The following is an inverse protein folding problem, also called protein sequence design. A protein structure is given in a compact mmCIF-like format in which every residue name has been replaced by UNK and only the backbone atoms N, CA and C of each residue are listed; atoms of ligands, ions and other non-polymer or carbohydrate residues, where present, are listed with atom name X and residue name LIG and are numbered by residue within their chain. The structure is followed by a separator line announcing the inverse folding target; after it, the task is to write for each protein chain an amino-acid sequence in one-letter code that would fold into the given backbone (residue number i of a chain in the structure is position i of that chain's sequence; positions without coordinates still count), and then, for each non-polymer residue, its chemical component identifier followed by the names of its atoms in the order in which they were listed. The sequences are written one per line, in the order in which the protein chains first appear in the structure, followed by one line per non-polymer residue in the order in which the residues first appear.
data_IF_685601290537
#
_entry.id   IF_685601290537
#
_cell.length_a   1.000
_cell.length_b   1.000
_cell.length_c   1.000
_cell.angle_alpha   90.00
_cell.angle_beta   90.00
_cell.angle_gamma   90.00
#
_symmetry.space_group_name_H-M   'P 1'
#
loop_
_entity.id
_entity.type
_entity.pdbx_description
1 polymer ?
#
# COMPACT_ATOMS: atom_id res chain seq x y z
N UNK A 1 3.61 -20.37 -19.14
CA UNK A 1 2.30 -19.86 -18.30
C UNK A 1 2.67 -18.71 -17.84
N UNK A 2 2.04 -17.38 -18.50
CA UNK A 2 1.13 -15.92 -17.96
C UNK A 2 0.98 -16.00 -16.76
N UNK A 3 1.81 -14.97 -16.61
CA UNK A 3 1.68 -14.45 -14.97
C UNK A 3 1.36 -12.97 -14.71
N UNK A 4 0.24 -12.39 -14.17
CA UNK A 4 -0.71 -11.13 -13.77
C UNK A 4 -0.48 -10.81 -12.29
N UNK A 5 -0.52 -9.65 -12.80
CA UNK A 5 -0.26 -8.81 -11.01
C UNK A 5 -1.78 -8.48 -10.95
N UNK A 6 -2.16 -8.10 -9.63
CA UNK A 6 -3.49 -7.87 -8.73
C UNK A 6 -3.31 -6.14 -9.51
N UNK A 7 -4.69 -5.48 -9.50
CA UNK A 7 -4.45 -4.01 -10.02
C UNK A 7 -4.12 -3.25 -9.03
N UNK A 8 -2.97 -2.31 -9.47
CA UNK A 8 -2.01 -1.58 -8.27
C UNK A 8 -1.95 -0.27 -8.78
N UNK A 9 -2.33 1.12 -7.64
CA UNK A 9 -2.03 2.03 -8.53
C UNK A 9 -1.07 2.79 -7.22
N UNK A 10 -0.02 2.73 -7.29
CA UNK A 10 0.77 3.41 -5.99
C UNK A 10 2.09 3.55 -6.50
N UNK A 11 2.92 4.08 -4.99
CA UNK A 11 4.77 3.99 -5.00
C UNK A 11 4.48 3.52 -3.65
N UNK A 12 5.67 3.35 -3.41
CA UNK A 12 6.31 2.53 -1.80
C UNK A 12 5.64 3.82 -0.91
N UNK A 13 5.03 3.00 0.15
CA UNK A 13 5.03 3.33 1.73
C UNK A 13 6.20 4.22 2.19
N UNK A 14 6.68 4.44 2.62
CA UNK A 14 7.67 5.25 3.65
C UNK A 14 7.62 6.60 4.01
N UNK A 15 8.89 7.00 4.35
CA UNK A 15 9.19 8.53 4.78
C UNK A 15 9.01 9.57 4.02
N UNK A 16 9.47 8.80 2.29
CA UNK A 16 8.93 9.89 0.97
C UNK A 16 8.07 10.42 0.69
N UNK A 17 7.22 9.01 0.79
CA UNK A 17 5.49 9.41 0.53
C UNK A 17 4.93 10.33 2.02
N UNK A 18 5.22 9.70 2.81
CA UNK A 18 4.75 11.04 4.30
C UNK A 18 5.22 12.54 3.93
N UNK A 19 6.40 12.35 3.62
CA UNK A 19 6.41 14.09 3.48
C UNK A 19 6.15 14.51 2.44
N UNK A 20 5.53 14.09 1.51
CA UNK A 20 5.04 13.91 0.26
C UNK A 20 3.52 14.33 0.69
N UNK A 21 3.09 13.51 1.66
CA UNK A 21 1.45 13.62 1.62
C UNK A 21 1.65 15.20 2.63
N UNK A 22 2.08 15.25 3.92
CA UNK A 22 2.54 16.40 4.70
C UNK A 22 2.15 17.40 3.63
N UNK A 23 3.51 17.63 2.95
CA UNK A 23 3.28 19.25 2.41
C UNK A 23 1.95 19.13 1.26
N UNK A 24 1.10 18.04 0.62
CA UNK A 24 0.25 17.79 -0.01
C UNK A 24 -1.10 18.80 0.59
N UNK A 25 -0.96 18.33 2.06
CA UNK A 25 -1.76 18.25 3.10
C UNK A 25 -2.03 19.92 3.31
N UNK A 26 -0.41 20.59 3.74
CA UNK A 26 -0.14 21.62 3.92
C UNK A 26 -0.25 22.65 3.08
N UNK A 27 -0.13 22.47 1.77
CA UNK A 27 -0.56 23.21 0.76
C UNK A 27 -1.62 23.65 -0.06
N UNK A 28 -2.47 22.13 0.22
CA UNK A 28 -3.91 22.27 0.07
C UNK A 28 -5.10 23.04 1.08
N UNK A 29 -4.02 23.29 2.31
CA UNK A 29 -4.42 24.09 3.46
C UNK A 29 -4.26 25.58 3.36
N UNK A 30 -3.31 26.07 2.73
CA UNK A 30 -3.00 26.99 2.44
C UNK A 30 -3.77 28.32 1.21
N UNK A 31 -4.71 29.13 2.20
CA UNK A 31 -5.63 29.88 1.50
C UNK A 31 -4.71 30.73 0.54
N UNK A 32 -3.59 31.31 0.77
CA UNK A 32 -2.73 31.78 -0.45
C UNK A 32 -2.09 30.78 -1.85
N UNK A 33 -2.08 29.71 -1.73
CA UNK A 33 -2.19 28.79 -2.88
C UNK A 33 -3.30 28.40 -3.25
N UNK A 34 -4.16 28.21 -2.39
CA UNK A 34 -5.58 27.37 -3.01
C UNK A 34 -6.27 28.82 -3.81
N UNK A 35 -5.88 29.80 -3.44
CA UNK A 35 -6.98 31.36 -3.63
C UNK A 35 -8.37 31.16 -4.60
N UNK A 36 -9.24 30.02 -4.27
CA UNK A 36 -10.60 29.68 -4.52
C UNK A 36 -10.43 29.10 -5.75
N UNK A 37 -9.42 28.47 -6.10
CA UNK A 37 -8.86 27.33 -7.27
C UNK A 37 -9.80 25.83 -7.05
N UNK A 38 -9.99 24.93 -8.04
CA UNK A 38 -10.52 23.93 -8.57
C UNK A 38 -9.65 22.70 -8.20
N UNK A 39 -9.79 21.93 -8.24
CA UNK A 39 -9.04 20.65 -8.24
C UNK A 39 -8.78 20.31 -10.16
N UNK A 40 -7.45 20.51 -10.65
CA UNK A 40 -7.46 20.87 -12.45
C UNK A 40 -5.86 20.75 -12.76
N UNK A 41 -5.69 20.35 -13.59
CA UNK A 41 -4.03 20.28 -14.19
C UNK A 41 -3.06 21.80 -13.62
N UNK A 42 -3.41 22.47 -13.84
CA UNK A 42 -2.65 23.99 -12.89
C UNK A 42 -2.44 23.74 -11.78
N UNK A 43 -3.26 23.13 -10.54
CA UNK A 43 -3.05 23.06 -9.43
C UNK A 43 -2.13 21.70 -9.36
N UNK A 44 -2.48 21.04 -10.00
CA UNK A 44 -1.29 19.76 -10.12
C UNK A 44 0.30 20.04 -10.03
N UNK A 45 0.05 20.59 -11.61
CA UNK A 45 1.53 21.39 -11.22
C UNK A 45 2.32 22.35 -10.48
N UNK A 46 1.72 23.00 -10.26
CA UNK A 46 1.87 23.60 -9.18
C UNK A 46 2.28 23.18 -7.49
N UNK A 47 1.36 22.14 -7.48
CA UNK A 47 1.62 20.63 -6.07
C UNK A 47 2.62 20.10 -6.49
N UNK A 48 3.15 19.44 -7.62
CA UNK A 48 4.14 18.88 -7.99
C UNK A 48 5.43 19.80 -7.76
N UNK A 49 5.61 20.97 -7.94
CA UNK A 49 6.73 21.71 -7.59
C UNK A 49 6.74 21.67 -5.96
N UNK A 50 5.68 21.96 -5.71
CA UNK A 50 5.64 22.60 -4.17
C UNK A 50 6.32 21.41 -3.35
N UNK A 51 6.08 19.99 -3.58
CA UNK A 51 6.18 19.16 -2.97
C UNK A 51 7.15 18.11 -3.43
N UNK A 52 7.84 18.47 -4.72
CA UNK A 52 9.19 17.89 -5.25
C UNK A 52 8.35 16.53 -5.73
N UNK A 53 7.71 17.05 -6.48
CA UNK A 53 7.00 15.54 -7.14
C UNK A 53 7.43 15.47 -8.76
N UNK A 54 8.17 14.77 -9.26
CA UNK A 54 8.77 14.79 -10.91
C UNK A 54 7.69 15.45 -11.56
N UNK A 55 6.25 15.54 -11.87
CA UNK A 55 5.28 15.88 -12.71
C UNK A 55 3.52 15.82 -12.10
N UNK A 56 2.34 16.95 -12.83
CA UNK A 56 1.61 16.46 -12.09
C UNK A 56 0.91 15.13 -12.44
N UNK A 57 1.62 14.37 -13.09
CA UNK A 57 1.23 12.65 -13.52
C UNK A 57 1.49 11.90 -12.02
N UNK A 58 2.89 12.36 -11.00
CA UNK A 58 2.90 11.59 -10.20
C UNK A 58 2.05 12.37 -8.86
N UNK A 59 1.25 13.54 -8.87
CA UNK A 59 0.09 13.76 -7.77
C UNK A 59 -0.74 13.37 -7.88
N UNK A 60 -1.49 12.66 -9.24
CA UNK A 60 -2.68 12.06 -9.53
C UNK A 60 -2.62 10.28 -9.09
N UNK A 61 -1.19 10.11 -9.00
CA UNK A 61 -0.89 8.55 -8.96
C UNK A 61 -0.75 8.75 -6.97
N UNK A 62 0.05 9.94 -6.38
CA UNK A 62 -0.39 9.99 -5.01
C UNK A 62 -1.48 10.27 -4.53
N UNK A 63 -2.50 10.89 -5.51
CA UNK A 63 -3.44 11.23 -4.75
C UNK A 63 -4.69 9.80 -5.41
N UNK A 64 -4.30 9.33 -6.09
CA UNK A 64 -5.19 7.80 -6.05
C UNK A 64 -5.02 6.88 -4.99
N UNK A 65 -3.64 6.79 -4.74
CA UNK A 65 -3.27 6.00 -3.83
C UNK A 65 -3.53 6.05 -2.61
N UNK A 66 -3.67 7.49 -2.37
CA UNK A 66 -4.12 7.91 -0.84
C UNK A 66 -5.74 7.67 -0.56
N UNK A 67 -6.42 8.08 -1.58
CA UNK A 67 -8.08 7.85 -1.78
C UNK A 67 -8.15 5.94 -1.31
N UNK A 68 -7.50 5.24 -2.35
CA UNK A 68 -7.55 4.10 -2.37
C UNK A 68 -7.58 3.04 -0.79
N UNK A 69 -6.15 4.10 0.26
CA UNK A 69 -5.95 3.60 1.09
C UNK A 69 -6.82 4.62 2.40
N UNK A 70 -7.27 4.86 2.01
CA UNK A 70 -8.74 5.83 2.65
C UNK A 70 -8.10 7.33 3.88
N UNK A 71 -7.07 7.68 3.15
CA UNK A 71 -6.67 8.76 3.75
C UNK A 71 -7.15 9.89 3.65
N UNK A 72 -7.61 9.84 1.94
CA UNK A 72 -8.43 10.98 1.07
C UNK A 72 -9.74 10.42 0.91
N UNK A 73 -10.55 11.37 1.42
CA UNK A 73 -12.37 10.91 0.18
C UNK A 73 -12.08 11.26 -0.89
N UNK A 74 -12.90 10.14 -1.54
CA UNK A 74 -12.52 9.94 -2.99
C UNK A 74 -13.31 10.64 -4.11
N UNK A 75 -14.38 11.98 -3.72
CA UNK A 75 -14.63 12.82 -4.44
C UNK A 75 -14.17 14.15 -4.08
N UNK A 76 -13.37 14.24 -3.07
CA UNK A 76 -12.79 15.30 -2.46
C UNK A 76 -11.94 16.64 -3.29
N UNK A 77 -11.20 15.82 -4.04
CA UNK A 77 -10.20 16.36 -4.94
C UNK A 77 -10.84 16.04 -6.79
N UNK A 78 -11.90 16.00 -6.76
CA UNK A 78 -12.55 15.88 -8.36
C UNK A 78 -12.43 17.24 -9.05
N UNK A 79 -11.96 16.98 -10.22
CA UNK A 79 -12.08 18.08 -11.15
C UNK A 79 -13.32 19.27 -11.03
N UNK A 80 -13.13 20.10 -11.00
CA UNK A 80 -13.92 21.29 -10.57
C UNK A 80 -14.82 21.51 -9.26
N UNK A 81 -14.43 20.64 -8.82
CA UNK A 81 -14.62 20.75 -6.74
C UNK A 81 -13.66 21.49 -6.23
N UNK A 82 -14.20 22.45 -5.06
CA UNK A 82 -13.38 23.51 -3.92
C UNK A 82 -12.67 22.60 -3.26
N UNK A 83 -11.46 22.99 -3.22
CA UNK A 83 -10.56 21.93 -2.25
C UNK A 83 -10.59 22.79 -0.60
N UNK A 84 -10.66 22.04 0.39
CA UNK A 84 -10.98 22.59 1.38
C UNK A 84 -10.03 21.25 2.33
N UNK A 85 -9.16 21.33 3.38
CA UNK A 85 -8.96 19.99 3.90
C UNK A 85 -9.88 19.47 5.19
N UNK A 86 -10.77 19.86 5.42
CA UNK A 86 -12.10 19.39 6.32
C UNK A 86 -12.62 18.33 5.40
N UNK A 87 -12.53 19.16 4.18
CA UNK A 87 -13.50 17.76 3.27
C UNK A 87 -12.83 17.16 2.54
N UNK A 88 -11.75 16.88 2.92
CA UNK A 88 -10.55 16.25 1.70
C UNK A 88 -10.22 15.15 2.75
N UNK A 89 -9.74 15.33 3.97
CA UNK A 89 -9.30 13.78 5.00
C UNK A 89 -10.19 13.17 5.34
N UNK A 90 -10.23 11.94 5.75
CA UNK A 90 -11.11 11.13 6.23
C UNK A 90 -10.39 11.12 7.82
N UNK A 91 -10.75 10.61 8.66
CA UNK A 91 -10.52 10.50 10.15
C UNK A 91 -9.27 9.73 9.99
N UNK A 92 -9.00 8.36 9.28
CA UNK A 92 -7.51 8.05 8.83
C UNK A 92 -6.25 8.86 8.93
N UNK A 93 -6.80 9.64 7.57
CA UNK A 93 -6.06 10.66 7.15
C UNK A 93 -5.57 11.84 7.99
N UNK A 94 -6.55 11.90 8.75
CA UNK A 94 -5.83 13.19 9.74
C UNK A 94 -5.42 12.32 10.87
N UNK A 95 -5.46 11.44 10.83
CA UNK A 95 -4.59 10.44 11.84
C UNK A 95 -3.21 10.19 11.60
N UNK A 96 -2.96 10.09 10.07
CA UNK A 96 -1.96 9.71 9.62
C UNK A 96 -1.12 11.41 9.42
N UNK A 97 -1.45 11.86 9.00
CA UNK A 97 -1.17 13.52 9.37
C UNK A 97 -0.70 13.80 10.57
N UNK A 98 -1.47 13.87 11.65
CA UNK A 98 -1.05 13.96 12.92
C UNK A 98 0.47 13.29 13.04
N UNK A 99 0.47 11.85 12.90
CA UNK A 99 1.74 10.92 13.23
C UNK A 99 2.71 11.62 12.14
N UNK A 100 2.43 12.25 11.23
CA UNK A 100 3.52 12.61 10.42
C UNK A 100 4.07 14.03 11.84
N UNK A 101 3.09 14.79 12.06
CA UNK A 101 3.90 16.04 12.44
C UNK A 101 4.83 15.73 13.58
N UNK A 102 3.89 14.73 14.53
CA UNK A 102 5.06 14.36 15.70
C UNK A 102 6.05 14.05 15.39
N UNK A 103 6.39 13.27 14.19
CA UNK A 103 7.64 12.80 13.78
C UNK A 103 8.41 13.93 13.69
N UNK A 104 8.21 14.88 12.60
CA UNK A 104 8.89 15.98 12.81
C UNK A 104 9.18 16.78 13.35
N UNK A 105 8.18 16.46 15.13
CA UNK A 105 8.42 17.14 15.60
C UNK A 105 9.61 16.89 16.62
N UNK A 106 9.73 15.51 16.94
CA UNK A 106 10.76 14.50 17.40
C UNK A 106 12.05 14.70 16.74
N UNK A 107 12.28 14.71 15.09
CA UNK A 107 13.52 14.75 14.63
C UNK A 107 13.86 16.44 14.71
N UNK A 108 13.00 17.04 14.96
CA UNK A 108 13.60 18.74 15.05
C UNK A 108 14.31 18.97 16.16
N UNK A 109 14.20 18.21 17.63
CA UNK A 109 14.04 18.84 18.92
C UNK A 109 15.68 18.24 19.16
N UNK A 110 16.24 19.36 19.39
CA UNK A 110 17.63 19.26 19.32
C UNK A 110 17.94 18.61 21.04
N UNK A 111 16.77 18.68 22.18
CA UNK A 111 16.76 18.45 23.50
C UNK A 111 16.83 17.10 23.84
N UNK A 112 15.88 16.53 22.86
CA UNK A 112 15.78 14.69 22.89
C UNK A 112 17.22 14.04 22.61
N UNK A 113 17.53 13.41 23.97
CA UNK A 113 18.56 12.68 23.76
C UNK A 113 18.70 11.29 23.04
N UNK A 114 19.34 10.66 22.39
CA UNK A 114 19.57 9.53 21.62
C UNK A 114 18.71 7.92 21.93
N UNK A 115 18.72 8.22 23.31
CA UNK A 115 17.72 7.07 23.68
C UNK A 115 16.30 7.19 24.13
N UNK A 116 15.59 8.57 24.22
CA UNK A 116 14.82 8.93 23.86
C UNK A 116 14.00 9.05 22.81
N UNK A 117 14.98 9.79 21.61
CA UNK A 117 14.57 9.19 19.89
C UNK A 117 14.19 8.23 19.74
N UNK A 118 14.82 6.85 20.26
CA UNK A 118 14.80 5.61 19.57
C UNK A 118 13.54 5.33 20.20
N UNK A 119 13.34 5.67 21.78
CA UNK A 119 11.52 4.99 21.82
C UNK A 119 10.83 5.49 21.26
N UNK A 120 10.96 7.38 21.01
CA UNK A 120 10.26 7.56 20.31
C UNK A 120 9.48 7.17 18.96
N UNK A 121 10.73 7.01 18.32
CA UNK A 121 10.41 6.27 16.69
C UNK A 121 10.06 4.69 16.86
N UNK A 122 10.14 4.19 17.80
CA UNK A 122 9.57 2.95 18.48
C UNK A 122 7.86 3.10 17.83
N UNK A 123 7.71 3.94 19.16
CA UNK A 123 6.34 4.08 19.16
C UNK A 123 5.53 5.14 18.07
N UNK A 124 6.16 5.72 17.44
CA UNK A 124 5.56 6.35 15.77
C UNK A 124 5.17 5.22 15.02
N UNK A 125 6.66 3.83 14.90
CA UNK A 125 6.27 3.34 14.02
C UNK A 125 5.30 2.06 14.64
N UNK A 126 4.93 1.60 15.64
CA UNK A 126 3.46 1.28 16.19
C UNK A 126 2.31 2.22 15.32
N UNK A 127 2.54 3.32 15.90
CA UNK A 127 0.94 4.49 15.50
C UNK A 127 0.99 4.23 13.77
N UNK A 128 2.11 3.75 12.84
CA UNK A 128 1.92 3.65 11.38
C UNK A 128 1.33 2.83 11.22
N UNK A 129 1.97 1.39 11.76
CA UNK A 129 1.19 -0.41 11.82
C UNK A 129 0.08 -0.01 11.85
N UNK A 130 -0.67 0.36 12.96
CA UNK A 130 -1.63 0.42 13.11
C UNK A 130 -2.77 1.17 12.24
N UNK A 131 -2.27 2.99 11.86
CA UNK A 131 -2.77 3.40 10.80
C UNK A 131 -2.91 2.56 9.37
N UNK A 132 -2.02 1.88 8.93
CA UNK A 132 -1.47 1.00 7.65
C UNK A 132 -2.19 -0.60 7.98
N UNK A 133 -2.43 -0.76 9.05
CA UNK A 133 -2.92 -2.09 9.36
C UNK A 133 -4.63 -2.13 8.92
N UNK A 134 -5.49 -0.99 9.38
CA UNK A 134 -6.79 -0.57 9.62
C UNK A 134 -7.02 -0.04 7.80
N UNK A 135 -5.90 0.19 7.25
CA UNK A 135 -5.85 0.90 5.93
C UNK A 135 -6.10 -0.54 5.07
N UNK A 136 -5.22 -1.41 5.38
CA UNK A 136 -5.38 -2.53 4.47
C UNK A 136 -6.35 -3.43 4.03
N UNK A 137 -7.00 -3.64 5.84
CA UNK A 137 -8.28 -4.29 6.15
C UNK A 137 -9.14 -3.52 5.14
N UNK A 138 -9.44 -2.32 4.84
CA UNK A 138 -10.90 -1.75 4.13
C UNK A 138 -9.94 -1.53 2.11
N UNK A 139 -8.35 -2.23 2.28
CA UNK A 139 -7.92 -1.64 0.62
C UNK A 139 -8.75 -2.79 -0.05
N UNK A 140 -9.67 -2.51 -0.86
CA UNK A 140 -10.17 -3.20 -1.85
C UNK A 140 -9.86 -2.44 -3.00
N UNK A 141 -10.35 -3.66 -4.21
CA UNK A 141 -10.66 -2.90 -5.40
C UNK A 141 -11.87 -4.04 -5.98
N UNK A 142 -12.21 -2.52 -6.81
CA UNK A 142 -13.70 -3.95 -7.82
C UNK A 142 -13.38 -4.54 -9.19
N UNK A 143 -13.78 -5.64 -9.47
CA UNK A 143 -13.28 -6.37 -10.44
C UNK A 143 -14.37 -5.88 -12.05
N UNK A 144 -13.96 -6.19 -12.59
CA UNK A 144 -14.68 -5.68 -14.26
C UNK A 144 -16.22 -6.38 -13.56
N UNK A 145 -16.51 -7.01 -13.31
CA UNK A 145 -17.61 -7.70 -12.63
C UNK A 145 -18.29 -7.22 -11.54
N UNK A 146 -17.53 -6.41 -11.23
CA UNK A 146 -18.58 -5.71 -10.34
C UNK A 146 -18.11 -6.06 -8.23
N UNK A 147 -17.29 -7.84 -8.77
CA UNK A 147 -17.36 -8.14 -7.32
C UNK A 147 -16.02 -7.15 -6.81
N UNK A 148 -16.21 -7.20 -5.28
CA UNK A 148 -14.61 -7.03 -4.50
C UNK A 148 -13.77 -7.42 -4.02
N UNK A 149 -12.59 -7.00 -4.26
CA UNK A 149 -11.48 -8.10 -3.91
C UNK A 149 -10.23 -7.81 -3.24
N UNK A 150 -10.15 -8.27 -1.99
CA UNK A 150 -9.33 -7.77 -0.82
C UNK A 150 -7.90 -8.42 -0.63
N UNK A 151 -7.13 -7.81 -0.96
CA UNK A 151 -5.63 -8.12 -1.62
C UNK A 151 -5.32 -8.97 -0.51
N UNK A 152 -5.13 -8.09 0.62
CA UNK A 152 -5.11 -8.78 1.83
C UNK A 152 -5.46 -10.04 2.58
N UNK A 153 -6.86 -10.21 2.65
CA UNK A 153 -7.28 -11.47 2.65
C UNK A 153 -6.95 -12.39 2.09
N UNK A 154 -6.94 -12.31 0.32
CA UNK A 154 -6.37 -13.58 -0.36
C UNK A 154 -4.82 -13.97 0.27
N UNK A 155 -4.37 -12.90 0.21
CA UNK A 155 -2.64 -13.27 1.00
C UNK A 155 -2.90 -14.25 2.48
N UNK A 156 -3.33 -13.28 2.98
CA UNK A 156 -2.95 -14.04 4.40
C UNK A 156 -3.66 -15.91 4.60
N UNK A 157 -5.26 -16.07 3.34
CA UNK A 157 -5.60 -17.03 3.52
C UNK A 157 -4.87 -18.12 3.11
N UNK A 158 -3.52 -17.35 1.91
CA UNK A 158 -2.75 -18.31 1.21
C UNK A 158 -1.48 -18.66 2.57
N UNK A 159 -0.46 -17.77 3.07
CA UNK A 159 0.14 -18.18 4.40
C UNK A 159 -0.74 -18.49 5.34
N UNK A 160 -2.02 -19.02 5.86
CA UNK A 160 -2.54 -19.74 6.67
C UNK A 160 -2.48 -21.16 6.23
N UNK A 161 -2.23 -21.22 5.13
CA UNK A 161 -2.06 -22.70 4.76
C UNK A 161 -0.35 -23.14 4.39
N UNK A 162 0.00 -22.02 3.76
CA UNK A 162 1.75 -22.24 3.17
C UNK A 162 2.81 -21.86 4.22
N UNK A 163 2.43 -21.08 5.17
CA UNK A 163 3.12 -20.33 6.31
C UNK A 163 4.02 -18.97 5.31
N UNK A 164 4.68 -19.28 4.05
CA UNK A 164 5.35 -18.42 3.37
C UNK A 164 5.08 -18.56 1.72
N UNK A 165 5.53 -17.42 0.79
CA UNK A 165 5.56 -17.59 0.04
C UNK A 165 6.48 -17.02 -1.24
N UNK A 166 7.29 -17.88 -1.75
CA UNK A 166 8.41 -17.35 -2.50
C UNK A 166 7.95 -16.01 -3.48
N UNK A 167 8.38 -15.56 -4.15
CA UNK A 167 8.28 -14.50 -5.19
C UNK A 167 7.54 -15.54 -6.25
N UNK A 168 7.62 -16.62 -6.96
CA UNK A 168 7.00 -17.03 -8.05
C UNK A 168 5.63 -17.42 -7.83
N UNK A 169 5.70 -17.98 -6.09
CA UNK A 169 4.59 -18.39 -5.79
C UNK A 169 3.31 -17.02 -5.40
N UNK A 170 4.36 -16.04 -5.58
CA UNK A 170 3.44 -14.83 -5.03
C UNK A 170 2.87 -14.48 -6.78
N UNK A 171 3.29 -14.67 -7.19
CA UNK A 171 2.98 -13.94 -8.83
C UNK A 171 1.73 -15.44 -9.18
N UNK A 172 1.66 -16.68 -8.83
CA UNK A 172 0.92 -18.02 -8.72
C UNK A 172 -0.49 -17.10 -7.88
N UNK A 173 -0.32 -16.79 -6.68
CA UNK A 173 -1.65 -16.32 -6.05
C UNK A 173 -2.32 -15.18 -6.51
N UNK A 174 -1.53 -13.79 -7.04
CA UNK A 174 -2.17 -13.15 -8.05
C UNK A 174 -2.39 -13.18 -9.73
N UNK A 175 -2.23 -14.39 -10.22
CA UNK A 175 -1.98 -14.29 -11.24
C UNK A 175 -3.75 -15.55 -11.12
N UNK A 176 -3.60 -16.35 -10.32
CA UNK A 176 -4.88 -17.57 -10.12
C UNK A 176 -6.22 -16.53 -9.08
N UNK A 177 -6.02 -15.82 -7.95
CA UNK A 177 -7.04 -15.55 -7.42
C UNK A 177 -7.28 -14.27 -7.37
N UNK A 178 -8.65 -14.21 -7.81
CA UNK A 178 -9.09 -12.68 -8.53
C UNK A 178 -10.31 -12.50 -7.47
N UNK A 179 -10.88 -13.05 -7.06
CA UNK A 179 -12.23 -13.21 -5.97
C UNK A 179 -11.70 -14.02 -4.47
N UNK A 180 -11.53 -13.02 -3.60
CA UNK A 180 -10.67 -13.76 -1.92
C UNK A 180 -11.59 -14.69 -1.11
N UNK A 181 -12.84 -15.02 -2.24
CA UNK A 181 -13.65 -15.33 -1.45
C UNK A 181 -14.22 -17.04 -1.97
N UNK A 182 -13.58 -17.37 -3.53
CA UNK A 182 -14.12 -18.34 -4.15
C UNK A 182 -12.76 -19.39 -3.88
N UNK A 183 -13.40 -20.45 -3.35
CA UNK A 183 -13.20 -21.72 -3.18
C UNK A 183 -11.95 -22.46 -4.39
N UNK A 184 -12.72 -22.09 -5.34
CA UNK A 184 -12.25 -22.55 -6.86
C UNK A 184 -10.93 -22.16 -7.42
N UNK A 185 -11.20 -21.01 -6.92
CA UNK A 185 -9.92 -20.40 -7.63
C UNK A 185 -8.53 -20.37 -6.64
N UNK A 186 -8.79 -20.70 -5.34
CA UNK A 186 -8.08 -21.19 -4.50
C UNK A 186 -7.24 -22.63 -4.67
N UNK A 187 -8.31 -23.49 -4.91
CA UNK A 187 -8.07 -24.64 -5.22
C UNK A 187 -7.30 -24.54 -6.61
N UNK A 188 -7.41 -23.86 -7.90
CA UNK A 188 -6.47 -23.72 -8.89
C UNK A 188 -5.20 -22.93 -8.60
N UNK A 189 -5.12 -22.46 -7.86
CA UNK A 189 -3.51 -21.65 -6.94
C UNK A 189 -3.24 -22.82 -6.47
N UNK A 190 -3.80 -23.35 -5.39
CA UNK A 190 -2.79 -24.85 -4.95
C UNK A 190 -2.21 -25.90 -5.50
N UNK A 191 -3.31 -26.07 -6.60
CA UNK A 191 -2.93 -26.80 -7.73
C UNK A 191 -1.82 -26.24 -8.57
N UNK A 192 -1.47 -25.42 -9.21
CA UNK A 192 -0.25 -25.04 -10.07
C UNK A 192 0.35 -24.99 -8.70
N UNK A 193 0.43 -24.38 -7.32
CA UNK A 193 1.59 -23.59 -6.70
C UNK A 193 2.34 -25.48 -6.59
N UNK A 194 1.09 -26.44 -6.30
CA UNK A 194 2.36 -27.80 -5.94
C UNK A 194 2.93 -28.52 -7.55
N UNK A 195 2.13 -27.69 -8.45
CA UNK A 195 2.76 -28.56 -9.43
C UNK A 195 3.96 -27.36 -9.45
N UNK A 196 4.56 -26.31 -9.32
CA UNK A 196 5.15 -25.33 -9.09
C UNK A 196 6.57 -26.24 -8.31
N UNK A 197 5.95 -26.24 -7.07
CA UNK A 197 6.51 -27.06 -5.89
C UNK A 197 7.41 -27.95 -6.55
N UNK A 198 6.86 -29.04 -7.53
CA UNK A 198 7.71 -30.27 -7.84
C UNK A 198 7.88 -30.48 -8.91
N UNK A 199 8.49 -28.85 -9.12
CA UNK A 199 9.31 -28.59 -10.71
C UNK A 199 8.79 -28.85 -11.84
N UNK A 200 7.48 -28.99 -12.01
CA UNK A 200 6.60 -29.35 -13.62
C UNK A 200 6.43 -27.73 -14.07
N UNK A 201 6.72 -26.58 -13.41
CA UNK A 201 6.78 -25.36 -14.28
C UNK A 201 8.05 -24.41 -13.76
N UNK A 202 8.57 -23.78 -14.58
CA UNK A 202 10.10 -23.19 -14.50
C UNK A 202 9.37 -21.53 -14.51
N UNK A 203 9.26 -20.74 -13.86
CA UNK A 203 8.97 -19.40 -13.88
C UNK A 203 9.97 -18.52 -14.14
N UNK A 204 10.34 -17.65 -14.67
CA UNK A 204 11.30 -16.24 -15.05
C UNK A 204 10.38 -14.75 -15.11
N UNK A 205 10.91 -13.84 -15.44
CA UNK A 205 9.97 -12.75 -15.54
C UNK A 205 9.74 -12.50 -17.20
N UNK A 206 9.77 -13.24 -17.85
CA UNK A 206 9.33 -13.04 -19.09
C UNK A 206 7.77 -14.05 -19.04
N UNK A 207 7.60 -14.77 -18.42
CA UNK A 207 6.40 -15.05 -17.80
C UNK A 207 5.37 -13.83 -17.38
N UNK A 208 5.83 -12.88 -16.91
CA UNK A 208 5.08 -11.59 -16.51
C UNK A 208 4.58 -10.73 -17.63
N UNK A 209 3.28 -10.59 -17.65
CA UNK A 209 2.62 -10.03 -18.93
C UNK A 209 1.96 -8.87 -18.29
N UNK A 210 1.45 -8.87 -17.37
CA UNK A 210 0.47 -7.80 -16.76
C UNK A 210 0.33 -7.51 -15.53
N UNK A 211 0.98 -6.11 -15.23
CA UNK A 211 0.70 -5.41 -13.71
C UNK A 211 1.80 -5.99 -13.12
N UNK A 212 3.46 -5.88 -13.26
CA UNK A 212 4.42 -6.17 -12.37
C UNK A 212 4.44 -5.25 -11.62
N UNK A 213 4.23 -4.14 -11.75
CA UNK A 213 4.54 -3.20 -10.34
C UNK A 213 3.16 -3.73 -8.77
N UNK A 214 2.96 -3.94 -8.85
CA UNK A 214 1.36 -4.41 -8.12
C UNK A 214 2.65 -5.50 -7.26
N UNK A 215 2.96 -6.59 -7.49
CA UNK A 215 3.51 -7.38 -6.83
C UNK A 215 5.09 -7.37 -6.10
N UNK A 216 5.59 -5.97 -6.24
CA UNK A 216 6.86 -5.11 -5.78
C UNK A 216 5.95 -4.28 -4.52
N UNK A 217 4.62 -3.82 -4.55
CA UNK A 217 4.33 -2.89 -3.83
C UNK A 217 3.42 -3.35 -3.28
N UNK A 218 2.58 -4.14 -3.34
CA UNK A 218 1.67 -4.75 -2.15
C UNK A 218 1.96 -5.36 -1.02
N UNK A 219 3.26 -6.03 -0.87
CA UNK A 219 3.78 -6.85 0.03
C UNK A 219 4.21 -6.06 1.19
N UNK A 220 4.74 -4.94 0.20
CA UNK A 220 5.64 -3.33 0.90
C UNK A 220 4.60 -3.35 1.94
N UNK A 221 3.63 -2.56 1.79
CA UNK A 221 2.03 -2.14 2.48
C UNK A 221 1.73 -3.11 3.57
N UNK A 222 1.50 -4.31 3.38
CA UNK A 222 1.73 -5.43 4.16
C UNK A 222 2.41 -5.11 5.09
N UNK A 223 3.75 -5.49 4.89
CA UNK A 223 4.79 -5.03 5.74
C UNK A 223 4.99 -4.34 6.57
N UNK A 224 4.61 -2.72 5.85
CA UNK A 224 4.67 -1.52 6.80
C UNK A 224 3.37 -1.45 7.71
N UNK A 225 1.83 -1.92 7.17
CA UNK A 225 1.30 -3.02 8.10
C UNK A 225 1.22 -3.55 9.79
N UNK A 226 2.64 -4.41 9.39
CA UNK A 226 2.95 -5.13 10.49
C UNK A 226 2.62 -6.51 10.42
N UNK A 227 1.81 -6.70 9.35
CA UNK A 227 1.16 -7.96 8.84
C UNK A 227 1.66 -9.43 8.04
N UNK A 228 3.05 -9.03 7.76
CA UNK A 228 3.78 -10.18 7.10
C UNK A 228 5.39 -9.52 7.22
N UNK A 229 6.42 -10.33 7.01
CA UNK A 229 7.78 -9.90 6.60
C UNK A 229 8.04 -10.09 5.33
N UNK A 230 8.43 -9.13 5.32
CA UNK A 230 9.25 -9.28 3.26
C UNK A 230 10.67 -9.96 3.66
N UNK A 231 11.13 -10.81 3.12
CA UNK A 231 12.58 -10.93 2.83
C UNK A 231 13.38 -10.92 1.59
N UNK A 232 13.96 -9.66 1.41
CA UNK A 232 14.80 -9.78 0.09
C UNK A 232 16.21 -10.56 0.84
N UNK A 233 16.72 -11.41 -0.71
CA UNK A 233 18.04 -11.99 -0.87
C UNK A 233 18.83 -10.99 -1.91
N UNK A 234 20.28 -10.96 -1.48
CA UNK A 234 21.15 -10.08 -2.18
C UNK A 234 21.30 -10.47 -3.72
N UNK A 235 21.55 -11.76 -3.52
CA UNK A 235 21.90 -12.17 -5.42
C UNK A 235 20.90 -12.05 -5.98
N UNK A 236 19.57 -11.37 -5.99
CA UNK A 236 18.50 -10.92 -6.52
C UNK A 236 17.94 -9.32 -6.45
N UNK A 237 19.45 -8.76 -6.06
CA UNK A 237 19.09 -7.25 -6.08
C UNK A 237 19.29 -6.49 -7.20
N UNK A 238 19.54 -7.30 -8.48
CA UNK A 238 20.13 -6.54 -9.66
C UNK A 238 19.04 -6.03 -10.66
N UNK A 239 17.93 -6.09 -10.43
CA UNK A 239 16.47 -6.01 -11.29
C UNK A 239 15.81 -4.89 -9.78
N UNK A 240 15.48 -3.56 -10.17
CA UNK A 240 14.62 -2.90 -9.61
C UNK A 240 12.96 -3.63 -9.72
N UNK A 241 12.71 -4.14 -10.52
CA UNK A 241 11.36 -5.14 -10.37
C UNK A 241 11.21 -6.21 -9.57
N UNK A 242 12.01 -6.79 -8.53
CA UNK A 242 11.96 -7.89 -7.69
C UNK A 242 12.29 -7.61 -6.41
N UNK A 243 11.45 -6.65 -5.88
CA UNK A 243 12.06 -6.39 -4.53
C UNK A 243 11.70 -7.12 -3.08
N UNK A 244 10.80 -8.02 -3.19
CA UNK A 244 10.79 -9.17 -2.60
C UNK A 244 11.03 -10.77 -3.04
N UNK A 245 12.03 -11.72 -2.06
CA UNK A 245 12.06 -12.95 -2.49
C UNK A 245 11.58 -13.94 -2.07
N UNK A 246 10.52 -13.32 -1.02
CA UNK A 246 9.73 -14.36 0.22
C UNK A 246 9.04 -13.49 1.01
N UNK A 247 7.65 -13.94 1.38
CA UNK A 247 6.74 -13.03 2.21
C UNK A 247 6.39 -14.43 3.27
N UNK A 248 6.19 -13.97 4.36
CA UNK A 248 6.41 -14.70 5.93
C UNK A 248 4.85 -14.16 6.39
N UNK A 249 4.23 -15.02 6.88
CA UNK A 249 3.06 -14.65 7.63
C UNK A 249 3.46 -14.09 9.20
N UNK A 250 3.35 -13.23 9.74
CA UNK A 250 3.18 -12.38 11.12
C UNK A 250 2.57 -13.09 12.20
N UNK A 251 3.20 -13.28 13.29
CA UNK A 251 1.67 -13.89 13.99
C UNK A 251 0.35 -12.49 14.39
N UNK A 252 -0.59 -12.86 14.36
CA UNK A 252 -1.56 -11.79 13.98
C UNK A 252 -2.88 -12.04 15.48
N UNK A 253 -3.51 -11.36 15.86
CA UNK A 253 -4.34 -11.52 16.87
C UNK A 253 -5.31 -12.13 16.66
N UNK A 254 -6.23 -12.57 17.46
CA UNK A 254 -7.11 -13.60 16.91
C UNK A 254 -8.30 -12.58 16.63
N UNK A 255 -8.52 -11.29 17.64
CA UNK A 255 -9.36 -10.27 17.17
C UNK A 255 -9.45 -9.48 15.84
N UNK A 256 -7.82 -9.11 15.56
CA UNK A 256 -7.98 -8.71 13.78
C UNK A 256 -8.07 -9.93 12.57
N UNK A 257 -7.99 -11.54 13.36
CA UNK A 257 -8.38 -12.32 12.24
C UNK A 257 -10.00 -11.84 11.98
N UNK A 258 -10.63 -12.05 13.10
CA UNK A 258 -12.05 -11.83 13.72
C UNK A 258 -12.73 -11.10 12.44
N UNK A 259 -11.93 -9.56 12.76
CA UNK A 259 -12.58 -8.36 12.06
C UNK A 259 -12.15 -8.36 10.07
N UNK A 260 -11.30 -8.93 9.95
CA UNK A 260 -10.93 -9.74 8.54
C UNK A 260 -12.02 -10.16 7.88
N UNK A 261 -12.26 -11.43 8.48
CA UNK A 261 -13.14 -12.40 8.22
C UNK A 261 -14.13 -12.28 7.96
N UNK A 262 -14.60 -11.82 9.50
CA UNK A 262 -15.80 -11.76 9.73
C UNK A 262 -16.65 -10.41 9.61
N UNK A 263 -16.26 -9.48 8.49
CA UNK A 263 -16.98 -8.94 7.91
C UNK A 263 -18.23 -9.37 6.74
N UNK A 264 -17.75 -10.63 6.68
CA UNK A 264 -18.97 -11.42 5.48
C UNK A 264 -20.72 -11.01 5.91
#
# INVERSE_FOLDING_TARGET
MELRGWDYTGRNVGRDLHVQFKKMVDSLSDDSFIRQRTWGTDIQEDLANRIGADSSGAIRTIKTMLVMLGFIKKDSLSRGVKICRTTMLTKRGEALYGVICLEDQILADSSIDDAKRKAAEIEIKKLYEEIYCEAMMHYYYTNRDGSHFCPLRATLQALDKYERLDKWEWYLLNTFVRHDDSDEEFALFEKVLTEYRNGLHTLSISNVVEKPKGHQYIPQYFEYAGLVTVIQRPEWSMSHSQRHDEIKKKVLSPTFLTELYGGK
#
